data_IF_323774160549
#
_entry.id   IF_323774160549
#
_cell.length_a   1.000
_cell.length_b   1.000
_cell.length_c   1.000
_cell.angle_alpha   90.00
_cell.angle_beta   90.00
_cell.angle_gamma   90.00
#
_symmetry.space_group_name_H-M   'P 1'
#
loop_
_entity.id
_entity.type
_entity.pdbx_description
1 polymer ?
#
# COMPACT_ATOMS: atom_id res chain seq x y z
N UNK A 1 -4.67 -20.00 -0.23
CA UNK A 1 -5.47 -20.25 -2.05
C UNK A 1 -5.06 -19.93 -3.39
N UNK A 2 -4.50 -20.51 -4.38
CA UNK A 2 -4.42 -19.98 -5.34
C UNK A 2 -5.18 -19.15 -5.99
N UNK A 3 -4.73 -18.32 -6.96
CA UNK A 3 -5.63 -17.21 -7.53
C UNK A 3 -7.43 -17.31 -8.00
N UNK A 4 -7.04 -18.69 -8.35
CA UNK A 4 -8.35 -18.92 -9.63
C UNK A 4 -9.64 -19.23 -7.83
N UNK A 5 -9.29 -20.64 -7.25
CA UNK A 5 -10.14 -20.66 -5.90
C UNK A 5 -10.23 -19.28 -5.03
N UNK A 6 -9.38 -18.72 -5.01
CA UNK A 6 -9.46 -17.17 -4.77
C UNK A 6 -11.18 -16.17 -4.99
N UNK A 7 -10.45 -16.33 -6.27
CA UNK A 7 -11.63 -15.39 -7.21
C UNK A 7 -13.01 -16.24 -7.21
N UNK A 8 -12.95 -17.21 -7.35
CA UNK A 8 -14.78 -18.31 -7.22
C UNK A 8 -15.19 -18.68 -5.58
N UNK A 9 -13.99 -18.09 -4.32
CA UNK A 9 -14.64 -18.14 -3.22
C UNK A 9 -15.35 -16.74 -3.11
N UNK A 10 -14.38 -15.56 -3.37
CA UNK A 10 -15.34 -14.28 -3.50
C UNK A 10 -16.51 -14.08 -4.44
N UNK A 11 -16.51 -14.54 -5.65
CA UNK A 11 -18.30 -14.67 -6.38
C UNK A 11 -19.42 -15.31 -5.36
N UNK A 12 -18.93 -16.20 -4.67
CA UNK A 12 -19.54 -17.36 -3.37
C UNK A 12 -20.42 -16.31 -2.60
N UNK A 13 -19.31 -15.53 -2.02
CA UNK A 13 -19.38 -14.61 -0.81
C UNK A 13 -20.17 -13.64 -1.32
N UNK A 14 -20.05 -12.92 -2.22
CA UNK A 14 -21.22 -11.58 -2.82
C UNK A 14 -22.64 -12.32 -3.33
N UNK A 15 -22.56 -13.29 -3.47
CA UNK A 15 -23.89 -14.30 -3.69
C UNK A 15 -25.10 -14.61 -2.83
N UNK A 16 -23.76 -14.32 -1.35
CA UNK A 16 -24.39 -14.84 -0.19
C UNK A 16 -25.28 -13.78 -0.05
N UNK A 17 -24.24 -12.77 -0.04
CA UNK A 17 -24.82 -11.50 0.31
C UNK A 17 -25.99 -10.57 -0.60
N UNK A 18 -26.15 -10.98 -1.33
CA UNK A 18 -26.58 -10.32 -2.52
C UNK A 18 -28.30 -11.08 -2.08
N UNK A 19 -28.22 -12.16 -1.31
CA UNK A 19 -28.91 -13.06 -0.88
C UNK A 19 -29.83 -12.67 0.62
N UNK A 20 -29.11 -11.59 1.10
CA UNK A 20 -29.40 -10.60 2.24
C UNK A 20 -28.58 -11.30 3.62
N UNK A 21 -27.77 -12.37 3.43
CA UNK A 21 -26.81 -13.28 4.34
C UNK A 21 -26.30 -11.53 4.81
N UNK A 22 -25.67 -12.15 6.11
CA UNK A 22 -24.70 -11.28 6.94
C UNK A 22 -23.74 -12.27 6.87
N UNK A 23 -22.14 -11.57 6.67
CA UNK A 23 -21.07 -12.16 7.13
C UNK A 23 -19.71 -12.20 7.51
N UNK A 24 -19.80 -12.65 8.42
CA UNK A 24 -18.04 -12.35 9.02
C UNK A 24 -17.20 -12.73 8.89
N UNK A 25 -16.17 -11.96 7.88
CA UNK A 25 -14.77 -12.27 7.20
C UNK A 25 -13.47 -12.23 7.94
N UNK A 26 -12.91 -12.78 8.20
CA UNK A 26 -11.74 -13.08 8.73
C UNK A 26 -10.66 -13.22 7.94
N UNK A 27 -9.76 -12.09 7.63
CA UNK A 27 -8.85 -12.42 6.60
C UNK A 27 -7.45 -11.66 6.80
N UNK A 28 -6.29 -11.48 6.60
CA UNK A 28 -4.97 -10.95 6.40
C UNK A 28 -4.76 -10.33 5.25
N UNK A 29 -5.38 -10.45 4.17
CA UNK A 29 -5.37 -9.84 2.75
C UNK A 29 -6.23 -8.64 2.64
N UNK A 30 -5.42 -7.64 2.80
CA UNK A 30 -6.44 -5.82 2.56
C UNK A 30 -7.02 -6.14 1.41
N UNK A 31 -6.55 -6.98 -0.01
CA UNK A 31 -7.51 -6.68 -0.93
C UNK A 31 -8.26 -7.83 -0.64
N UNK A 32 -9.14 -8.56 0.34
CA UNK A 32 -9.58 -9.24 0.33
C UNK A 32 -11.00 -8.59 1.36
N UNK A 33 -9.83 -7.67 2.26
CA UNK A 33 -11.07 -6.59 3.31
C UNK A 33 -11.56 -5.42 2.38
N UNK A 34 -10.89 -4.82 1.26
CA UNK A 34 -11.26 -3.92 0.64
C UNK A 34 -12.53 -4.23 -0.33
N UNK A 35 -12.12 -5.25 -0.90
CA UNK A 35 -13.17 -5.93 -1.80
C UNK A 35 -14.80 -6.20 -1.66
N UNK A 36 -14.50 -7.07 -0.40
CA UNK A 36 -16.04 -7.67 0.28
C UNK A 36 -16.55 -6.97 1.43
N UNK A 37 -15.84 -6.23 2.25
CA UNK A 37 -15.90 -6.02 3.27
C UNK A 37 -16.65 -4.31 3.19
N UNK A 38 -18.09 -4.23 3.57
CA UNK A 38 -18.36 -2.50 3.93
C UNK A 38 -17.93 -2.24 4.92
N UNK A 39 -17.66 -2.70 5.79
CA UNK A 39 -17.07 -2.29 7.14
C UNK A 39 -15.99 -3.51 7.44
N UNK A 40 -14.66 -2.54 7.80
CA UNK A 40 -13.39 -3.32 8.40
C UNK A 40 -13.29 -3.03 10.04
N UNK A 41 -12.73 -4.50 10.48
CA UNK A 41 -12.04 -3.76 12.20
C UNK A 41 -10.90 -4.48 11.83
N UNK A 42 -9.99 -3.70 12.49
CA UNK A 42 -8.61 -3.76 12.56
C UNK A 42 -8.39 -4.41 13.92
N UNK A 43 -7.62 -5.55 14.24
CA UNK A 43 -7.53 -5.99 15.51
C UNK A 43 -6.26 -6.19 15.97
N UNK A 44 -5.25 -5.51 17.02
CA UNK A 44 -4.52 -5.43 17.39
C UNK A 44 -3.82 -6.20 19.04
N UNK A 45 -3.12 -7.14 19.54
CA UNK A 45 -3.54 -8.10 20.53
C UNK A 45 -4.76 -7.91 20.96
N UNK A 46 -5.84 -8.31 20.63
CA UNK A 46 -6.59 -8.16 20.83
C UNK A 46 -8.02 -6.98 21.06
N UNK A 47 -7.21 -6.04 20.99
CA UNK A 47 -8.15 -4.70 20.84
C UNK A 47 -8.18 -4.22 19.33
N UNK A 48 -9.38 -3.39 19.46
CA UNK A 48 -9.94 -2.88 18.48
C UNK A 48 -9.25 -1.34 18.06
N UNK A 49 -8.47 -1.53 17.01
CA UNK A 49 -7.55 -0.26 16.89
C UNK A 49 -7.74 0.60 15.57
N UNK A 50 -8.75 0.15 14.82
CA UNK A 50 -9.71 0.60 13.82
C UNK A 50 -11.04 -0.18 13.34
N UNK A 51 -11.77 1.24 12.73
CA UNK A 51 -12.95 0.99 12.01
C UNK A 51 -13.64 1.58 11.46
N UNK A 52 -14.09 1.05 10.72
CA UNK A 52 -14.56 2.16 9.21
C UNK A 52 -15.00 1.32 8.32
N UNK A 53 -14.87 2.35 6.86
CA UNK A 53 -15.09 1.61 5.41
C UNK A 53 -13.61 1.54 5.29
N UNK A 54 -13.59 0.23 4.42
CA UNK A 54 -12.04 0.31 4.08
C UNK A 54 -11.74 2.01 3.47
N UNK A 55 -12.09 2.31 2.76
CA UNK A 55 -11.74 3.39 1.82
C UNK A 55 -11.47 4.84 3.03
N UNK A 56 -12.46 4.72 4.12
CA UNK A 56 -12.29 5.65 4.93
C UNK A 56 -11.23 5.32 6.30
N UNK A 57 -10.67 4.20 6.43
CA UNK A 57 -9.63 3.91 7.28
C UNK A 57 -8.19 3.90 6.01
N UNK A 58 -8.00 3.47 5.07
CA UNK A 58 -7.38 3.74 4.61
C UNK A 58 -6.74 5.77 4.16
N UNK A 59 -7.98 6.78 3.64
CA UNK A 59 -7.83 8.01 3.69
C UNK A 59 -7.73 8.61 5.15
N UNK A 60 -7.74 7.75 6.53
CA UNK A 60 -7.10 7.92 7.86
C UNK A 60 -5.96 7.82 8.14
N UNK A 61 -5.56 6.81 7.69
CA UNK A 61 -4.50 5.94 8.52
C UNK A 61 -3.18 5.89 7.24
N UNK A 62 -3.30 5.55 6.13
CA UNK A 62 -2.11 5.60 5.22
C UNK A 62 -1.40 6.86 4.61
N UNK A 63 -0.69 7.20 4.82
CA UNK A 63 -0.19 7.81 3.99
C UNK A 63 -0.09 7.64 2.48
N UNK A 64 0.05 8.27 1.40
CA UNK A 64 -0.75 8.67 -0.05
C UNK A 64 0.01 7.82 -0.66
N UNK A 65 0.77 7.55 -1.20
CA UNK A 65 1.87 7.10 -2.02
C UNK A 65 3.49 6.27 -1.36
N UNK A 66 3.71 5.87 -2.08
CA UNK A 66 5.22 5.06 -2.26
C UNK A 66 5.81 4.97 -3.84
N UNK A 67 6.35 5.31 -3.85
CA UNK A 67 7.66 5.36 -5.42
C UNK A 67 8.60 4.68 -4.64
N UNK A 68 8.43 3.58 -5.35
CA UNK A 68 9.58 1.96 -5.56
C UNK A 68 10.78 2.14 -6.56
N UNK A 69 11.75 2.82 -5.76
CA UNK A 69 13.22 2.69 -6.57
C UNK A 69 13.78 2.23 -6.86
N UNK A 70 14.51 1.41 -7.89
CA UNK A 70 15.40 0.17 -7.94
C UNK A 70 16.40 0.43 -9.23
N UNK A 71 17.41 0.13 -9.30
CA UNK A 71 18.36 -0.22 -10.04
C UNK A 71 19.81 0.26 -9.75
N UNK A 72 20.75 0.84 -10.69
CA UNK A 72 21.85 1.21 -10.26
C UNK A 72 22.50 2.28 -9.78
N UNK A 73 22.95 2.48 -8.75
CA UNK A 73 22.59 3.76 -8.03
C UNK A 73 21.55 4.34 -7.19
N UNK A 74 20.39 3.11 -7.17
CA UNK A 74 19.00 2.93 -6.20
C UNK A 74 19.38 3.96 -5.02
N UNK A 75 20.53 2.90 -3.99
CA UNK A 75 20.76 2.82 -2.86
C UNK A 75 21.20 4.65 -2.20
N UNK A 76 22.24 4.94 -3.51
CA UNK A 76 22.49 6.22 -3.18
C UNK A 76 21.66 7.49 -2.80
N UNK A 77 20.52 7.04 -3.41
CA UNK A 77 19.16 8.08 -3.24
C UNK A 77 18.89 8.41 -1.91
N UNK A 78 19.09 7.31 -1.01
CA UNK A 78 18.97 7.04 0.79
C UNK A 78 19.99 7.91 1.63
N UNK A 79 21.40 8.00 0.78
CA UNK A 79 22.21 7.82 2.05
C UNK A 79 23.08 9.04 1.25
N UNK A 80 23.45 9.24 0.35
CA UNK A 80 23.83 10.21 -0.33
C UNK A 80 23.85 11.85 -0.24
N UNK A 81 24.67 12.52 0.61
CA UNK A 81 24.18 14.21 0.57
C UNK A 81 23.74 14.79 -0.78
N UNK A 82 24.01 14.52 -1.74
CA UNK A 82 23.54 15.05 -2.69
C UNK A 82 22.10 14.82 -3.19
N UNK A 83 21.54 13.89 -2.59
CA UNK A 83 20.17 13.34 -2.89
C UNK A 83 19.19 14.00 -1.26
N UNK A 84 19.60 14.33 -0.72
CA UNK A 84 19.25 15.22 0.42
C UNK A 84 17.57 15.87 0.05
N UNK A 85 17.55 16.59 -1.01
CA UNK A 85 16.81 17.35 -1.56
C UNK A 85 15.41 16.79 -2.22
N UNK A 86 15.92 15.09 -2.47
CA UNK A 86 14.53 13.91 -2.99
C UNK A 86 14.25 13.33 -1.58
N UNK A 87 15.09 13.28 -0.41
CA UNK A 87 14.73 12.72 0.76
C UNK A 87 13.41 13.85 1.08
N UNK A 88 13.79 14.55 1.50
CA UNK A 88 13.00 15.69 1.93
C UNK A 88 11.61 15.99 0.88
N UNK A 89 11.76 15.22 -0.06
CA UNK A 89 9.93 15.19 -0.74
C UNK A 89 9.35 14.15 0.30
N UNK A 90 9.66 13.47 0.72
CA UNK A 90 9.19 11.80 1.27
C UNK A 90 8.90 12.15 3.10
N UNK A 91 8.15 11.30 3.57
CA UNK A 91 7.80 11.67 4.94
C UNK A 91 8.78 10.64 5.73
N UNK A 92 8.81 9.51 4.67
CA UNK A 92 9.98 8.24 5.34
C UNK A 92 10.52 7.84 4.16
N UNK A 93 11.61 7.46 4.22
CA UNK A 93 12.39 6.47 3.28
C UNK A 93 13.05 5.15 3.71
N UNK A 94 12.76 4.33 3.32
CA UNK A 94 12.69 3.37 3.42
C UNK A 94 14.12 2.11 2.41
N UNK A 95 14.73 1.09 2.87
CA UNK A 95 15.81 0.78 1.88
C UNK A 95 15.29 -0.69 2.37
N UNK A 96 14.98 -1.73 1.77
CA UNK A 96 14.67 -3.23 1.19
C UNK A 96 15.45 -3.63 0.65
N UNK A 97 16.44 -4.49 0.74
CA UNK A 97 17.25 -4.98 -0.22
C UNK A 97 18.18 -4.08 -1.31
N UNK A 98 17.93 -3.87 -2.59
CA UNK A 98 18.32 -3.02 -3.66
C UNK A 98 17.40 -1.77 -3.78
N UNK A 99 16.32 -1.98 -3.45
CA UNK A 99 15.30 -1.29 -3.86
C UNK A 99 14.90 -0.01 -2.05
N UNK A 100 14.70 0.86 -2.51
CA UNK A 100 14.61 2.48 -1.77
C UNK A 100 12.94 3.06 -2.05
N UNK A 101 12.32 2.84 -0.81
CA UNK A 101 11.00 3.23 -0.62
C UNK A 101 10.50 4.36 -0.67
N UNK A 102 10.32 5.57 -1.00
CA UNK A 102 10.07 7.10 -0.68
C UNK A 102 8.24 7.02 -0.37
N UNK A 103 7.99 7.26 0.91
CA UNK A 103 7.01 7.42 0.97
C UNK A 103 6.28 8.79 1.01
N UNK A 104 5.74 9.04 0.47
CA UNK A 104 5.14 10.39 -0.12
C UNK A 104 3.84 11.06 0.07
N UNK A 105 3.29 12.27 0.54
CA UNK A 105 2.14 12.60 0.23
C UNK A 105 1.95 13.11 -1.06
N UNK A 106 2.19 12.70 -1.93
CA UNK A 106 2.31 13.09 -3.77
C UNK A 106 3.19 12.55 -4.31
N UNK A 107 2.99 11.34 -5.25
CA UNK A 107 4.18 10.70 -6.22
C UNK A 107 5.04 11.93 -6.96
N UNK A 108 4.26 12.72 -7.56
CA UNK A 108 4.29 13.71 -8.66
C UNK A 108 5.83 14.45 -8.25
N UNK A 109 5.81 15.19 -7.96
CA UNK A 109 7.16 16.13 -7.28
C UNK A 109 8.41 15.21 -7.76
N UNK A 110 8.07 13.70 -6.76
CA UNK A 110 9.34 12.85 -6.61
C UNK A 110 9.82 12.48 -8.11
N UNK A 111 8.53 11.98 -8.60
CA UNK A 111 8.92 11.05 -9.78
C UNK A 111 9.40 12.20 -10.64
N UNK A 112 8.93 13.17 -11.09
CA UNK A 112 9.60 14.57 -11.53
C UNK A 112 11.04 14.77 -11.69
N UNK A 113 11.50 14.94 -10.39
CA UNK A 113 12.95 14.95 -10.01
C UNK A 113 13.80 13.56 -10.10
N UNK A 114 13.22 12.35 -9.98
CA UNK A 114 13.83 11.06 -10.82
C UNK A 114 13.41 11.00 -12.12
N UNK A 115 12.84 11.43 -13.50
CA UNK A 115 12.68 11.23 -14.54
C UNK A 115 13.97 11.77 -14.94
N UNK A 116 15.11 12.49 -14.49
CA UNK A 116 16.16 12.61 -15.50
C UNK A 116 17.30 11.88 -14.86
N UNK A 117 17.03 10.80 -14.05
CA UNK A 117 18.08 10.06 -13.38
C UNK A 117 18.03 8.92 -13.93
N UNK A 118 18.29 8.55 -15.22
CA UNK A 118 19.55 7.54 -15.87
C UNK A 118 20.52 6.82 -15.26
N UNK A 119 20.62 5.24 -14.68
CA UNK A 119 19.31 4.30 -15.18
C UNK A 119 18.59 3.80 -14.34
N UNK A 120 17.78 4.29 -13.34
CA UNK A 120 16.84 4.10 -11.84
C UNK A 120 15.14 4.15 -12.87
N UNK A 121 14.93 2.59 -12.55
CA UNK A 121 13.50 2.79 -12.68
C UNK A 121 12.51 2.94 -10.84
N UNK A 122 11.29 3.43 -11.67
CA UNK A 122 10.14 3.76 -10.31
C UNK A 122 9.05 3.11 -10.46
N UNK A 123 8.57 2.75 -9.55
CA UNK A 123 7.00 2.00 -9.52
C UNK A 123 5.86 2.90 -8.86
#
# INVERSE_FOLDING_TARGET
>A
LDPQARHLMWERLQMLLQQGKSILLTTHFMDEAERLCSRLLVLDHGRKIAEGRPRELIAQHLEPEVVEVYGPGALALAEAPAHEGLRALAARVEVSGETVFFYVPDAQPLLQALAPMHPLRTL
#
